data_IF_657323308413
#
_entry.id   IF_657323308413
#
_cell.length_a   1.000
_cell.length_b   1.000
_cell.length_c   1.000
_cell.angle_alpha   90.00
_cell.angle_beta   90.00
_cell.angle_gamma   90.00
#
_symmetry.space_group_name_H-M   'P 1'
#
loop_
_entity.id
_entity.type
_entity.pdbx_description
1 polymer ?
#
# COMPACT_ATOMS: atom_id res chain seq x y z
N UNK A 1 -45.55 -31.29 42.12
CA UNK A 1 -44.41 -31.21 40.99
C UNK A 1 -45.01 -30.15 40.02
N UNK A 2 -45.96 -29.02 39.88
CA UNK A 2 -45.65 -27.71 38.83
C UNK A 2 -44.35 -26.97 39.18
N UNK A 3 -44.44 -26.97 40.77
CA UNK A 3 -44.01 -25.59 41.30
C UNK A 3 -41.99 -25.82 41.15
N UNK A 4 -41.69 -27.23 41.40
CA UNK A 4 -40.18 -27.71 41.54
C UNK A 4 -39.59 -27.57 40.22
N UNK A 5 -40.68 -28.11 39.16
CA UNK A 5 -39.93 -27.53 37.41
C UNK A 5 -40.14 -25.99 37.52
N UNK A 6 -40.70 -24.86 38.30
CA UNK A 6 -40.37 -23.66 37.64
C UNK A 6 -38.85 -23.55 38.22
N UNK A 7 -38.93 -23.81 39.44
CA UNK A 7 -37.28 -23.83 40.53
C UNK A 7 -35.90 -24.76 39.91
N UNK A 8 -36.83 -25.13 39.58
CA UNK A 8 -35.20 -25.85 38.23
C UNK A 8 -34.96 -25.52 36.50
N UNK A 9 -36.15 -24.44 36.21
CA UNK A 9 -35.91 -23.88 34.94
C UNK A 9 -35.11 -23.05 35.66
N UNK A 10 -35.55 -22.57 36.63
CA UNK A 10 -35.24 -20.87 36.88
C UNK A 10 -33.87 -21.26 37.28
N UNK A 11 -33.29 -21.65 38.10
CA UNK A 11 -31.72 -22.11 37.90
C UNK A 11 -31.20 -22.79 37.17
N UNK A 12 -31.47 -23.70 36.06
CA UNK A 12 -30.73 -24.14 35.03
C UNK A 12 -30.60 -22.64 34.12
N UNK A 13 -31.27 -21.66 34.19
CA UNK A 13 -31.64 -20.95 33.31
C UNK A 13 -30.47 -19.36 33.63
N UNK A 14 -30.62 -19.46 35.09
CA UNK A 14 -29.61 -18.59 36.08
C UNK A 14 -27.94 -19.13 35.79
N UNK A 15 -27.85 -20.40 35.86
CA UNK A 15 -26.56 -21.36 35.68
C UNK A 15 -25.87 -20.80 34.07
N UNK A 16 -26.72 -20.89 33.31
CA UNK A 16 -26.28 -20.67 32.20
C UNK A 16 -26.08 -19.15 31.73
N UNK A 17 -26.73 -18.46 32.49
CA UNK A 17 -26.22 -16.69 32.53
C UNK A 17 -25.20 -16.60 33.39
N UNK A 18 -24.68 -17.25 34.17
CA UNK A 18 -23.68 -17.24 34.84
C UNK A 18 -21.93 -17.37 34.43
N UNK A 19 -22.24 -18.50 33.48
CA UNK A 19 -21.09 -19.21 32.90
C UNK A 19 -20.67 -18.19 31.60
N UNK A 20 -21.28 -17.07 31.29
CA UNK A 20 -21.05 -16.21 30.09
C UNK A 20 -20.07 -14.61 30.64
N UNK A 21 -19.18 -15.46 31.20
CA UNK A 21 -18.19 -14.13 31.38
C UNK A 21 -16.99 -14.13 30.38
N UNK A 22 -17.40 -13.32 29.13
CA UNK A 22 -16.33 -12.84 27.85
C UNK A 22 -14.95 -11.97 28.79
N UNK A 23 -14.00 -12.33 28.32
CA UNK A 23 -12.71 -11.75 28.26
C UNK A 23 -12.93 -10.09 28.63
N UNK A 24 -12.22 -9.20 29.23
CA UNK A 24 -12.34 -7.86 28.38
C UNK A 24 -10.86 -7.74 27.30
N UNK A 25 -11.37 -7.01 27.04
CA UNK A 25 -10.67 -6.36 25.43
C UNK A 25 -9.14 -5.38 25.80
N UNK A 26 -7.84 -5.56 25.53
CA UNK A 26 -6.60 -4.67 26.14
C UNK A 26 -7.40 -3.24 25.75
N UNK A 27 -7.65 -2.44 26.76
CA UNK A 27 -8.16 -0.90 27.22
C UNK A 27 -6.69 -0.25 26.25
N UNK A 28 -6.88 0.22 24.58
CA UNK A 28 -5.78 0.88 24.05
C UNK A 28 -6.35 2.45 24.19
N UNK A 29 -5.44 3.48 25.12
CA UNK A 29 -5.69 4.29 24.73
C UNK A 29 -4.99 5.37 23.54
N UNK A 30 -5.40 6.24 23.16
CA UNK A 30 -4.85 6.85 22.10
C UNK A 30 -4.12 8.10 22.03
N UNK A 31 -3.00 7.90 23.21
CA UNK A 31 -2.18 8.72 23.71
C UNK A 31 -0.89 9.32 22.59
N UNK A 32 -0.99 8.76 21.14
CA UNK A 32 -0.11 9.34 20.36
C UNK A 32 -0.86 10.71 20.15
N UNK A 33 -1.92 10.80 19.12
CA UNK A 33 -2.32 11.86 18.97
C UNK A 33 -2.39 13.42 19.84
N UNK A 34 -2.47 13.07 21.03
CA UNK A 34 -1.50 13.79 22.17
C UNK A 34 -0.52 14.42 22.73
N UNK A 35 0.83 13.57 21.92
CA UNK A 35 2.41 13.40 22.12
C UNK A 35 2.73 14.44 20.52
N UNK A 36 2.04 14.60 19.65
CA UNK A 36 2.59 15.47 18.33
C UNK A 36 3.10 16.73 18.70
N UNK A 37 4.85 17.02 18.26
CA UNK A 37 4.79 18.66 18.70
C UNK A 37 4.07 19.54 17.58
N UNK A 38 4.02 20.46 18.21
CA UNK A 38 3.55 21.92 17.53
C UNK A 38 4.51 22.78 16.89
N UNK A 39 5.35 22.17 16.85
CA UNK A 39 6.28 22.77 14.94
C UNK A 39 7.20 21.58 15.09
N UNK A 40 7.68 21.24 13.37
CA UNK A 40 8.53 20.53 13.14
C UNK A 40 9.87 20.75 13.43
N UNK A 41 9.97 22.16 13.37
CA UNK A 41 11.57 22.40 13.98
C UNK A 41 11.11 23.82 15.17
N UNK A 42 11.98 23.87 15.78
CA UNK A 42 12.03 25.20 17.49
C UNK A 42 11.99 26.69 16.42
N UNK A 43 12.69 26.77 15.06
CA UNK A 43 13.07 28.31 14.75
C UNK A 43 12.23 28.91 13.75
N UNK A 44 11.26 28.37 13.14
CA UNK A 44 9.97 29.63 12.31
C UNK A 44 8.62 29.08 12.56
N UNK A 45 8.02 30.22 13.15
CA UNK A 45 6.64 29.84 13.32
C UNK A 45 6.30 30.00 11.43
N UNK A 46 6.31 28.90 11.59
CA UNK A 46 5.26 28.60 10.38
C UNK A 46 3.91 28.87 10.32
N UNK A 47 3.18 29.64 8.97
CA UNK A 47 1.73 29.34 9.21
C UNK A 47 1.06 28.28 8.81
N UNK A 48 -0.02 27.93 9.91
CA UNK A 48 -0.78 26.76 9.77
C UNK A 48 -1.92 27.05 8.71
N UNK A 49 -2.35 28.42 7.61
CA UNK A 49 -2.91 28.48 7.14
C UNK A 49 -2.42 28.08 5.44
N UNK A 50 -1.04 27.68 5.48
CA UNK A 50 -0.55 27.79 4.46
C UNK A 50 0.70 26.01 4.25
N UNK A 51 -0.29 24.97 3.31
CA UNK A 51 0.48 23.84 3.36
C UNK A 51 0.49 23.31 1.71
N UNK A 52 1.34 23.14 1.24
CA UNK A 52 2.04 22.77 -0.19
C UNK A 52 0.91 21.72 -0.38
N UNK A 53 0.62 20.37 0.61
CA UNK A 53 0.48 18.97 0.46
C UNK A 53 -1.26 18.65 0.10
N UNK A 54 -1.68 20.39 -0.24
CA UNK A 54 -2.74 20.64 -0.23
C UNK A 54 -3.26 20.74 -1.94
N UNK A 55 -2.08 21.13 -1.95
CA UNK A 55 -2.34 21.74 -3.67
C UNK A 55 -2.43 20.60 -4.36
N UNK A 56 -3.48 20.71 -6.10
CA UNK A 56 -3.70 19.72 -6.85
C UNK A 56 -2.01 19.26 -7.65
N UNK A 57 -1.78 18.09 -7.81
CA UNK A 57 -0.51 17.68 -8.41
C UNK A 57 -0.06 18.77 -9.79
N UNK A 58 -1.43 18.83 -11.00
CA UNK A 58 -1.19 19.57 -12.22
C UNK A 58 -1.04 20.93 -11.65
N UNK A 59 -1.28 21.60 -10.53
CA UNK A 59 -0.77 22.58 -10.44
C UNK A 59 0.94 22.85 -9.78
N UNK A 60 1.05 21.86 -8.86
CA UNK A 60 2.22 21.68 -8.79
C UNK A 60 3.44 21.61 -9.64
N UNK A 61 3.00 20.67 -10.78
CA UNK A 61 4.18 20.12 -11.66
C UNK A 61 3.59 21.65 -12.69
N UNK A 62 4.60 21.87 -13.71
CA UNK A 62 4.29 22.96 -14.60
C UNK A 62 5.33 22.52 -16.03
N UNK A 63 6.23 21.03 -15.19
CA UNK A 63 6.60 21.29 -16.89
C UNK A 63 5.64 20.24 -17.81
N UNK A 64 5.12 20.60 -18.91
CA UNK A 64 3.84 19.80 -19.69
C UNK A 64 4.61 18.66 -19.77
N UNK A 65 5.95 18.48 -20.40
CA UNK A 65 6.22 16.73 -20.66
C UNK A 65 6.08 15.90 -19.47
N UNK A 66 6.11 16.61 -17.92
CA UNK A 66 6.21 15.72 -16.45
C UNK A 66 4.32 16.05 -16.62
N UNK A 67 3.63 16.44 -16.72
CA UNK A 67 2.60 16.20 -16.09
C UNK A 67 2.07 15.18 -17.60
N UNK A 68 2.45 15.19 -18.44
CA UNK A 68 1.55 14.34 -19.44
C UNK A 68 2.51 12.85 -19.07
N UNK A 69 3.56 12.94 -18.70
CA UNK A 69 4.27 11.46 -17.84
C UNK A 69 3.30 10.79 -16.66
N UNK A 70 2.78 11.88 -15.81
CA UNK A 70 2.28 11.43 -14.82
C UNK A 70 0.82 11.15 -15.17
N UNK A 71 -0.05 11.63 -16.53
CA UNK A 71 -1.27 11.75 -16.51
C UNK A 71 -1.44 9.94 -17.51
N UNK A 72 -0.04 9.50 -17.81
CA UNK A 72 -0.09 8.53 -18.49
C UNK A 72 0.25 7.46 -17.40
N UNK A 73 1.00 7.84 -16.36
CA UNK A 73 1.76 6.79 -15.27
C UNK A 73 -0.14 6.10 -14.74
N UNK A 74 -0.83 7.25 -14.32
CA UNK A 74 -2.05 6.98 -13.66
C UNK A 74 -3.23 6.32 -14.49
N UNK A 75 -3.01 6.37 -15.91
CA UNK A 75 -4.26 5.68 -16.50
C UNK A 75 -3.49 4.32 -16.91
N UNK A 76 -2.38 3.84 -16.88
CA UNK A 76 -1.58 2.76 -17.32
C UNK A 76 -0.66 1.90 -16.01
N UNK A 77 -0.45 2.02 -15.33
CA UNK A 77 0.07 1.96 -14.16
C UNK A 77 0.02 0.42 -13.97
N UNK A 78 0.48 -0.57 -13.51
CA UNK A 78 -0.14 -1.69 -13.40
C UNK A 78 -0.35 -2.01 -11.63
N UNK A 79 0.64 -1.20 -11.00
CA UNK A 79 0.54 -1.14 -9.56
C UNK A 79 -0.77 -0.41 -8.72
N UNK A 80 -0.92 0.61 -9.80
CA UNK A 80 -1.77 1.05 -9.12
C UNK A 80 -3.81 0.29 -9.84
N UNK A 81 -4.11 -0.20 -11.09
CA UNK A 81 -4.46 -0.95 -11.70
C UNK A 81 -4.89 -2.46 -10.68
N UNK A 82 -3.47 -3.08 -10.18
CA UNK A 82 -4.04 -3.87 -9.01
C UNK A 82 -4.27 -3.19 -7.48
N UNK A 83 -4.34 -2.56 -7.13
CA UNK A 83 -4.56 -1.66 -5.72
C UNK A 83 -6.11 -1.44 -6.30
N UNK A 84 -6.77 -1.05 -7.28
CA UNK A 84 -8.05 -0.91 -7.58
C UNK A 84 -9.07 -2.43 -7.43
N UNK A 85 -8.32 -2.99 -7.96
CA UNK A 85 -8.64 -4.21 -7.83
C UNK A 85 -8.89 -5.24 -6.01
N UNK A 86 -7.73 -4.86 -5.02
CA UNK A 86 -7.51 -4.83 -3.86
C UNK A 86 -9.22 -4.42 -3.41
N UNK A 87 -9.58 -3.11 -3.60
CA UNK A 87 -10.56 -2.25 -3.26
C UNK A 87 -12.06 -3.13 -3.97
N UNK A 88 -12.09 -3.41 -4.83
CA UNK A 88 -13.10 -4.31 -5.13
C UNK A 88 -13.04 -5.48 -4.48
N UNK A 89 -11.79 -6.28 -3.96
CA UNK A 89 -12.34 -7.32 -2.70
C UNK A 89 -12.23 -7.31 -1.66
N UNK A 90 -11.53 -6.15 -1.13
CA UNK A 90 -12.51 -5.50 0.17
C UNK A 90 -14.01 -5.10 0.05
N UNK A 91 -14.90 -4.67 -0.83
CA UNK A 91 -15.92 -4.48 -1.64
C UNK A 91 -16.76 -5.81 -1.26
N UNK A 92 -16.41 -6.48 -1.86
CA UNK A 92 -16.60 -8.28 -1.94
C UNK A 92 -16.84 -8.58 -0.53
N UNK A 93 -15.87 -8.23 0.25
CA UNK A 93 -15.93 -8.91 1.71
C UNK A 93 -16.62 -7.60 2.25
N UNK A 94 -17.43 -6.77 2.08
CA UNK A 94 -18.61 -6.41 2.66
C UNK A 94 -19.97 -6.88 2.68
N UNK A 95 -20.11 -6.87 1.37
CA UNK A 95 -20.91 -8.13 0.96
C UNK A 95 -21.34 -9.45 1.31
N UNK A 96 -20.25 -10.15 1.20
CA UNK A 96 -20.53 -11.17 2.29
C UNK A 96 -20.62 -11.15 3.54
N UNK A 97 -20.33 -10.38 4.51
CA UNK A 97 -20.67 -9.85 5.80
C UNK A 97 -21.79 -9.41 5.99
N UNK A 98 -21.95 -8.48 5.11
CA UNK A 98 -23.76 -8.28 4.56
C UNK A 98 -24.55 -9.51 4.47
N UNK A 99 -24.61 -10.55 4.09
CA UNK A 99 -25.31 -11.62 3.54
C UNK A 99 -25.45 -12.26 4.45
N UNK A 100 -24.43 -12.33 5.53
CA UNK A 100 -24.52 -13.48 6.76
C UNK A 100 -26.07 -12.69 7.55
N UNK A 101 -26.09 -11.44 7.16
CA UNK A 101 -27.69 -10.76 8.22
C UNK A 101 -28.60 -11.09 7.80
N UNK A 102 -28.59 -11.81 6.64
CA UNK A 102 -29.71 -12.04 6.13
C UNK A 102 -30.06 -13.68 5.88
N UNK A 103 -31.42 -14.52 5.98
CA UNK A 103 -31.18 -15.89 5.96
C UNK A 103 -31.02 -16.70 4.75
N UNK A 104 -30.30 -17.67 4.41
CA UNK A 104 -29.71 -18.24 3.46
C UNK A 104 -30.90 -19.42 2.87
N UNK A 105 -31.15 -19.37 1.93
CA UNK A 105 -32.22 -20.31 1.57
C UNK A 105 -31.91 -21.18 0.25
N UNK A 106 -32.09 -22.45 0.52
CA UNK A 106 -31.46 -23.43 -0.85
C UNK A 106 -32.37 -24.53 -0.96
N UNK A 107 -32.25 -24.83 -2.33
CA UNK A 107 -33.07 -25.81 -3.11
C UNK A 107 -32.20 -27.43 -2.93
N UNK A 108 -32.67 -28.31 -2.25
CA UNK A 108 -32.19 -29.30 -2.00
C UNK A 108 -33.43 -30.77 -2.81
N UNK A 109 -32.13 -32.23 -3.17
CA UNK A 109 -32.89 -33.13 -3.08
C UNK A 109 -32.32 -33.94 -2.71
N UNK A 110 -32.34 -35.11 -1.66
CA UNK A 110 -31.95 -36.14 -0.80
C UNK A 110 -32.65 -37.64 -0.99
N UNK A 111 -31.70 -38.54 -1.04
CA UNK A 111 -32.14 -39.63 -0.83
C UNK A 111 -31.78 -40.61 -0.29
N UNK A 112 -31.98 -41.16 0.49
CA UNK A 112 -31.09 -42.11 1.79
C UNK A 112 -31.98 -43.41 1.78
N UNK A 113 -30.69 -44.41 2.43
CA UNK A 113 -31.64 -45.81 2.62
C UNK A 113 -31.12 -46.29 4.24
N UNK A 114 -31.72 -45.82 4.85
CA UNK A 114 -31.83 -46.53 6.59
C UNK A 114 -32.46 -48.32 6.81
N UNK A 115 -31.71 -48.83 7.60
CA UNK A 115 -31.65 -50.38 8.07
C UNK A 115 -31.64 -50.32 9.32
N UNK A 116 -32.86 -50.04 10.39
CA UNK A 116 -32.77 -50.06 11.12
C UNK A 116 -32.70 -51.67 11.97
N UNK A 117 -32.26 -51.90 13.32
CA UNK A 117 -32.04 -53.44 13.60
C UNK A 117 -33.06 -54.51 13.96
N UNK A 118 -33.53 -55.00 13.90
CA UNK A 118 -34.91 -56.04 14.13
C UNK A 118 -34.88 -55.52 15.33
N UNK A 119 -34.54 -55.46 16.89
CA UNK A 119 -34.61 -56.06 18.22
C UNK A 119 -34.51 -54.51 18.77
N UNK A 120 -33.90 -53.82 17.98
CA UNK A 120 -34.63 -52.49 18.60
C UNK A 120 -35.76 -51.67 18.66
N UNK A 121 -36.55 -51.04 19.44
CA UNK A 121 -37.71 -50.07 19.34
C UNK A 121 -38.38 -49.83 18.31
N UNK A 122 -37.53 -49.13 17.34
CA UNK A 122 -37.63 -48.52 16.10
C UNK A 122 -38.14 -49.72 15.20
N UNK A 123 -37.33 -50.85 14.86
CA UNK A 123 -37.17 -51.94 13.92
C UNK A 123 -38.61 -53.17 14.37
N UNK A 124 -38.88 -52.96 15.53
CA UNK A 124 -40.02 -53.31 16.18
C UNK A 124 -41.44 -52.97 15.63
N UNK A 125 -41.43 -51.48 15.50
CA UNK A 125 -42.41 -51.02 15.53
C UNK A 125 -42.50 -50.35 13.97
N UNK A 126 -41.58 -51.11 13.38
CA UNK A 126 -41.64 -50.68 11.78
C UNK A 126 -42.41 -52.67 11.22
N UNK A 127 -42.01 -53.56 12.18
CA UNK A 127 -42.45 -54.51 11.88
C UNK A 127 -44.02 -54.88 11.88
N UNK A 128 -44.27 -54.04 12.70
CA UNK A 128 -45.75 -53.92 13.44
C UNK A 128 -46.82 -52.89 12.78
N UNK A 129 -45.93 -52.07 11.87
CA UNK A 129 -46.95 -50.84 11.73
C UNK A 129 -46.97 -51.34 10.12
N UNK A 130 -48.41 -50.96 9.80
CA UNK A 130 -48.82 -51.22 8.34
C UNK A 130 -48.43 -49.45 7.51
N UNK A 131 -48.35 -49.13 6.62
CA UNK A 131 -48.68 -47.62 5.85
C UNK A 131 -49.59 -47.64 5.09
N UNK A 132 -50.43 -48.98 4.66
CA UNK A 132 -51.49 -49.13 3.84
C UNK A 132 -52.12 -50.36 4.49
N UNK A 133 -53.63 -50.74 4.81
CA UNK A 133 -53.98 -52.16 4.86
C UNK A 133 -53.18 -53.13 3.92
N UNK A 134 -53.07 -54.08 4.65
CA UNK A 134 -52.01 -55.49 4.20
C UNK A 134 -50.49 -54.67 3.73
N UNK A 135 -50.13 -53.35 4.24
CA UNK A 135 -48.54 -53.15 3.56
C UNK A 135 -47.64 -52.59 4.53
N UNK A 136 -46.64 -53.58 5.28
CA UNK A 136 -46.04 -53.47 6.41
C UNK A 136 -44.57 -52.39 5.96
N UNK A 137 -44.16 -52.05 6.57
CA UNK A 137 -43.02 -50.74 6.43
C UNK A 137 -41.79 -51.23 5.67
N UNK A 138 -41.54 -50.84 4.28
CA UNK A 138 -40.04 -51.36 4.21
C UNK A 138 -38.69 -51.64 4.71
N UNK A 139 -38.37 -52.67 4.40
CA UNK A 139 -37.09 -53.23 5.16
C UNK A 139 -35.84 -53.13 4.15
N UNK A 140 -34.99 -52.46 3.77
CA UNK A 140 -34.87 -51.67 4.43
C UNK A 140 -35.67 -50.47 4.07
N UNK A 141 -35.78 -49.12 4.80
CA UNK A 141 -36.10 -48.14 4.73
C UNK A 141 -36.07 -46.97 4.17
N UNK A 142 -36.74 -46.24 2.74
CA UNK A 142 -35.92 -45.11 1.96
C UNK A 142 -36.28 -44.22 2.64
N UNK A 143 -35.97 -43.15 2.49
CA UNK A 143 -36.02 -41.97 2.82
C UNK A 143 -35.78 -40.95 1.62
N UNK A 144 -36.60 -40.66 0.66
CA UNK A 144 -36.82 -39.26 -0.25
C UNK A 144 -37.45 -38.15 0.34
N UNK A 145 -36.03 -36.91 -0.34
CA UNK A 145 -36.95 -35.55 0.07
C UNK A 145 -36.33 -34.37 -1.02
N UNK A 146 -37.13 -33.29 -0.94
CA UNK A 146 -37.01 -32.47 -1.66
C UNK A 146 -37.55 -31.15 -1.36
N UNK A 147 -36.74 -30.08 -1.48
CA UNK A 147 -37.47 -28.67 -0.69
C UNK A 147 -36.74 -27.64 -0.72
N UNK A 148 -37.14 -26.73 0.10
CA UNK A 148 -36.44 -25.57 0.20
C UNK A 148 -35.95 -25.75 1.79
N UNK A 149 -34.87 -25.21 2.38
CA UNK A 149 -34.41 -25.16 3.29
C UNK A 149 -33.52 -23.54 3.66
N UNK A 150 -34.42 -23.14 4.57
CA UNK A 150 -33.75 -21.57 5.17
C UNK A 150 -32.91 -22.01 6.41
N UNK A 151 -31.74 -21.32 6.37
CA UNK A 151 -31.01 -21.26 8.34
C UNK A 151 -30.72 -19.81 8.22
N UNK A 152 -30.82 -19.17 9.43
CA UNK A 152 -30.19 -17.67 9.76
C UNK A 152 -29.99 -17.58 11.23
N UNK A 153 -28.82 -17.25 11.38
CA UNK A 153 -28.38 -16.72 12.68
C UNK A 153 -28.80 -15.27 12.92
N UNK A 154 -29.63 -15.06 14.14
CA UNK A 154 -30.25 -13.87 14.26
C UNK A 154 -28.83 -13.40 14.73
N UNK A 155 -28.67 -12.00 15.00
CA UNK A 155 -28.03 -10.85 14.67
C UNK A 155 -28.17 -10.30 16.36
N UNK A 156 -28.41 -10.97 17.32
CA UNK A 156 -29.44 -10.50 18.79
C UNK A 156 -27.89 -10.00 19.29
N UNK A 157 -26.77 -9.94 19.57
CA UNK A 157 -25.66 -9.53 20.23
C UNK A 157 -24.33 -8.69 19.52
N UNK A 158 -25.41 -8.09 18.15
CA UNK A 158 -24.86 -7.66 16.94
C UNK A 158 -22.90 -7.65 16.57
N UNK A 159 -23.18 -9.40 17.09
CA UNK A 159 -21.38 -9.72 15.98
C UNK A 159 -21.28 -9.46 14.71
N UNK A 160 -22.13 -10.14 13.87
CA UNK A 160 -22.30 -10.33 12.42
C UNK A 160 -22.29 -8.71 12.02
N UNK A 161 -23.23 -7.52 12.67
CA UNK A 161 -23.18 -6.37 12.01
C UNK A 161 -21.82 -5.72 12.40
N UNK A 162 -20.77 -5.99 13.71
CA UNK A 162 -19.68 -5.55 13.97
C UNK A 162 -18.55 -5.97 12.99
N UNK A 163 -18.56 -7.20 12.55
CA UNK A 163 -17.76 -8.01 11.49
C UNK A 163 -17.90 -7.18 10.03
N UNK A 164 -19.22 -7.16 9.90
CA UNK A 164 -19.68 -6.17 9.12
C UNK A 164 -18.85 -4.84 8.66
N UNK A 165 -19.19 -3.94 10.40
CA UNK A 165 -18.05 -2.64 9.77
C UNK A 165 -17.18 -2.60 10.55
N UNK A 166 -16.46 -4.00 10.87
CA UNK A 166 -15.04 -4.13 10.45
C UNK A 166 -14.32 -4.17 9.25
N UNK A 167 -15.00 -4.90 8.56
CA UNK A 167 -14.96 -4.69 6.97
C UNK A 167 -15.28 -3.74 6.12
N UNK A 168 -16.28 -2.58 6.50
CA UNK A 168 -16.25 -1.43 5.92
C UNK A 168 -15.13 -0.99 6.56
N UNK A 169 -14.54 -0.35 7.79
CA UNK A 169 -13.25 0.40 8.21
C UNK A 169 -11.97 -0.68 7.35
N UNK A 170 -12.07 -1.56 7.06
CA UNK A 170 -11.03 -2.69 5.98
C UNK A 170 -10.94 -1.94 4.54
N UNK A 171 -12.35 -1.79 4.11
CA UNK A 171 -12.44 -1.03 2.82
C UNK A 171 -11.79 0.33 2.37
N UNK A 172 -12.69 0.80 3.59
CA UNK A 172 -11.69 2.66 3.70
C UNK A 172 -10.16 2.41 3.54
N UNK A 173 -9.66 1.87 4.31
CA UNK A 173 -8.31 1.29 5.01
C UNK A 173 -7.61 1.55 3.01
N UNK A 174 -8.29 0.50 2.23
CA UNK A 174 -7.70 0.12 1.41
C UNK A 174 -8.13 1.02 0.66
N UNK A 175 -9.13 1.76 0.36
CA UNK A 175 -9.08 3.65 -0.59
C UNK A 175 -8.25 4.31 -0.50
N UNK A 176 -7.45 4.51 0.87
CA UNK A 176 -6.49 5.61 1.50
C UNK A 176 -5.34 4.86 0.94
N UNK A 177 -5.18 3.66 0.75
CA UNK A 177 -4.29 2.81 0.51
C UNK A 177 -4.15 2.87 -1.13
N UNK A 178 -4.86 3.34 -1.83
CA UNK A 178 -5.21 3.35 -3.09
C UNK A 178 -4.18 5.16 -2.92
N UNK A 179 -4.89 5.62 -2.30
CA UNK A 179 -4.49 7.33 -2.62
C UNK A 179 -2.77 7.53 -1.77
N UNK A 180 -2.38 6.50 -1.18
CA UNK A 180 -1.38 6.45 -1.11
C UNK A 180 -0.42 6.12 -2.17
N UNK A 181 -0.52 5.04 -2.79
CA UNK A 181 -0.05 4.12 -4.03
C UNK A 181 0.64 5.53 -4.92
N UNK A 182 -0.95 6.28 -5.52
CA UNK A 182 -1.25 7.62 -6.82
C UNK A 182 0.20 8.34 -5.91
N UNK A 183 0.12 9.05 -5.00
CA UNK A 183 1.45 9.68 -4.07
C UNK A 183 2.60 9.31 -4.42
N UNK A 184 2.73 7.83 -4.03
CA UNK A 184 4.28 7.83 -4.22
C UNK A 184 4.16 7.22 -6.14
N UNK A 185 3.43 6.85 -6.94
CA UNK A 185 3.64 6.87 -8.15
C UNK A 185 3.84 8.32 -8.89
N UNK A 186 3.26 9.09 -8.37
CA UNK A 186 3.55 10.08 -8.44
C UNK A 186 5.16 11.01 -8.58
N UNK A 187 5.66 10.77 -7.52
CA UNK A 187 6.82 11.34 -6.79
C UNK A 187 7.94 10.31 -7.94
N UNK A 188 7.71 8.69 -7.95
CA UNK A 188 8.51 7.81 -8.66
C UNK A 188 8.60 8.73 -10.48
N UNK A 189 7.51 9.04 -10.72
CA UNK A 189 7.48 9.48 -11.64
C UNK A 189 8.40 10.88 -12.53
N UNK A 190 8.02 11.95 -11.52
CA UNK A 190 8.64 12.93 -10.85
C UNK A 190 10.66 12.95 -11.39
N UNK A 191 10.44 12.01 -10.08
CA UNK A 191 12.30 12.05 -9.38
C UNK A 191 12.66 11.48 -10.62
N UNK A 192 12.17 10.38 -11.22
CA UNK A 192 12.86 9.59 -12.78
C UNK A 192 13.19 10.79 -13.82
N UNK A 193 11.97 11.71 -13.79
CA UNK A 193 12.20 12.22 -15.10
C UNK A 193 13.30 13.46 -14.64
N UNK A 194 13.07 14.10 -13.84
CA UNK A 194 14.09 15.15 -13.42
C UNK A 194 15.59 14.37 -13.22
N UNK A 195 16.22 13.29 -12.64
CA UNK A 195 17.32 12.52 -12.69
C UNK A 195 17.20 12.38 -14.35
N UNK A 196 16.63 11.96 -15.26
CA UNK A 196 16.65 11.90 -16.42
C UNK A 196 17.19 12.96 -17.32
N UNK A 197 16.36 14.31 -16.71
CA UNK A 197 17.03 15.44 -17.13
C UNK A 197 18.62 15.99 -16.89
N UNK A 198 18.61 15.22 -15.67
CA UNK A 198 20.16 15.57 -15.25
C UNK A 198 21.37 14.58 -15.80
N UNK A 199 20.87 13.65 -16.48
CA UNK A 199 21.57 12.37 -16.95
C UNK A 199 22.03 13.23 -18.76
N UNK A 200 21.04 13.91 -18.80
CA UNK A 200 21.12 14.79 -20.26
C UNK A 200 22.04 15.94 -20.17
N UNK A 201 22.06 16.44 -19.39
CA UNK A 201 22.90 17.82 -19.06
C UNK A 201 24.51 17.29 -18.59
N UNK A 202 24.14 15.94 -18.08
CA UNK A 202 25.88 15.37 -17.97
C UNK A 202 26.44 14.27 -19.10
N UNK A 203 25.65 14.22 -20.06
CA UNK A 203 26.15 13.71 -21.43
C UNK A 203 26.83 15.27 -22.04
N UNK A 204 25.54 16.27 -22.00
CA UNK A 204 26.23 17.64 -22.98
C UNK A 204 27.57 17.86 -22.20
N UNK A 205 27.61 17.52 -20.94
CA UNK A 205 28.66 18.52 -20.50
C UNK A 205 30.12 17.23 -20.64
N UNK A 206 30.06 15.97 -20.66
CA UNK A 206 31.19 15.15 -21.40
C UNK A 206 31.49 15.04 -22.36
N UNK A 207 30.08 15.51 -23.16
CA UNK A 207 30.57 15.40 -25.33
C UNK A 207 31.46 16.87 -25.21
N UNK A 208 31.15 17.87 -24.28
CA UNK A 208 32.45 19.20 -24.43
C UNK A 208 33.29 19.08 -24.02
N UNK A 209 33.72 18.41 -22.90
CA UNK A 209 35.49 18.16 -22.30
C UNK A 209 35.68 16.50 -23.17
N UNK A 210 35.31 16.03 -24.01
CA UNK A 210 36.01 15.15 -24.80
C UNK A 210 36.26 16.18 -26.08
N UNK A 211 35.55 16.72 -26.73
CA UNK A 211 36.05 18.05 -27.64
C UNK A 211 37.13 18.71 -27.35
N UNK A 212 37.05 19.21 -25.87
CA UNK A 212 38.58 20.00 -25.46
C UNK A 212 39.55 19.02 -25.23
N UNK A 213 39.32 17.69 -24.77
CA UNK A 213 40.47 17.13 -24.54
C UNK A 213 41.36 16.61 -25.53
N UNK A 214 40.39 16.36 -26.38
CA UNK A 214 40.97 16.13 -28.16
C UNK A 214 41.55 17.10 -28.82
N UNK A 215 41.30 18.30 -28.67
CA UNK A 215 42.27 19.38 -29.07
C UNK A 215 43.60 19.88 -28.03
N UNK A 216 43.44 19.55 -26.98
CA UNK A 216 44.46 19.28 -25.43
C UNK A 216 45.53 18.39 -26.14
N UNK A 217 44.87 17.26 -26.69
CA UNK A 217 45.64 15.84 -26.64
C UNK A 217 46.60 16.28 -28.45
N UNK A 218 45.83 17.12 -29.26
CA UNK A 218 46.38 17.53 -30.52
C UNK A 218 47.58 18.48 -30.01
N UNK A 219 47.61 19.30 -29.33
CA UNK A 219 48.47 20.53 -29.02
C UNK A 219 49.67 19.68 -28.54
N UNK A 220 49.35 18.98 -27.69
CA UNK A 220 50.63 18.10 -27.02
C UNK A 220 51.04 17.30 -27.74
N UNK A 221 51.24 16.66 -28.70
CA UNK A 221 51.50 15.53 -29.71
C UNK A 221 52.13 16.92 -30.88
N UNK A 222 51.96 18.02 -31.14
CA UNK A 222 52.73 19.27 -31.83
C UNK A 222 53.48 19.78 -31.05
N UNK A 223 53.49 20.11 -29.44
CA UNK A 223 54.80 20.11 -28.71
C UNK A 223 55.51 19.56 -28.50
N UNK A 224 55.20 17.78 -28.07
CA UNK A 224 55.83 16.90 -28.50
C UNK A 224 57.16 16.84 -29.73
N UNK A 225 56.34 17.03 -30.96
CA UNK A 225 57.78 17.16 -32.03
C UNK A 225 58.33 17.85 -31.82
N UNK A 226 58.32 19.27 -31.51
CA UNK A 226 58.59 20.40 -31.02
C UNK A 226 60.09 20.13 -30.14
N UNK A 227 60.11 19.36 -29.47
CA UNK A 227 60.64 18.81 -28.50
C UNK A 227 60.04 20.26 -26.79
N UNK A 228 59.15 20.79 -26.98
CA UNK A 228 58.31 21.27 -26.16
C UNK A 228 57.84 20.51 -24.96
N UNK A 229 57.20 19.10 -25.37
CA UNK A 229 56.68 18.44 -24.12
C UNK A 229 57.17 17.03 -24.25
N UNK A 230 56.76 15.86 -23.46
CA UNK A 230 57.15 14.79 -23.02
C UNK A 230 56.15 13.91 -23.99
N UNK A 231 56.61 12.69 -23.93
CA UNK A 231 55.98 10.99 -24.31
C UNK A 231 54.77 10.93 -23.10
N UNK A 232 55.64 11.41 -21.44
CA UNK A 232 54.57 11.27 -21.02
C UNK A 232 53.25 12.39 -21.32
N UNK A 233 53.72 13.24 -21.40
CA UNK A 233 52.09 14.35 -21.33
C UNK A 233 51.47 13.92 -22.40
N UNK A 234 51.87 13.30 -23.43
CA UNK A 234 50.75 12.52 -24.42
C UNK A 234 49.94 12.04 -24.22
N UNK A 235 51.18 10.78 -23.08
CA UNK A 235 50.18 9.68 -22.92
C UNK A 235 49.12 9.73 -21.74
N UNK A 236 49.27 11.04 -21.16
CA UNK A 236 48.30 11.26 -20.14
C UNK A 236 47.27 11.50 -20.73
N UNK A 237 47.46 12.93 -21.41
CA UNK A 237 46.13 13.40 -22.51
C UNK A 237 45.27 12.28 -23.07
N UNK A 238 46.38 11.21 -23.58
CA UNK A 238 45.90 9.85 -24.14
C UNK A 238 44.67 9.13 -23.36
N UNK A 239 45.38 9.20 -22.18
CA UNK A 239 44.21 8.18 -21.12
C UNK A 239 43.68 8.82 -20.55
N UNK A 240 43.12 10.55 -20.07
CA UNK A 240 41.85 11.19 -19.80
C UNK A 240 41.00 11.16 -20.49
N UNK A 241 41.38 11.07 -22.33
CA UNK A 241 40.39 11.67 -23.15
C UNK A 241 40.11 9.82 -23.30
N UNK A 242 40.19 8.65 -23.32
CA UNK A 242 39.71 7.18 -22.95
C UNK A 242 38.83 7.45 -21.65
N UNK A 243 38.85 8.07 -20.93
CA UNK A 243 38.58 7.86 -19.48
C UNK A 243 37.39 8.75 -19.59
N UNK A 244 36.79 9.97 -20.91
CA UNK A 244 35.78 10.78 -20.88
C UNK A 244 35.08 10.18 -21.70
N UNK A 245 35.90 9.27 -22.75
CA UNK A 245 34.99 8.62 -23.57
C UNK A 245 34.43 7.71 -22.91
N UNK A 246 35.22 6.87 -22.07
CA UNK A 246 34.26 5.61 -21.25
C UNK A 246 33.57 5.96 -20.16
N UNK A 247 33.09 7.13 -19.82
CA UNK A 247 32.42 8.03 -19.09
C UNK A 247 30.57 8.06 -19.91
N UNK A 248 31.33 8.87 -20.92
CA UNK A 248 30.22 9.03 -21.80
C UNK A 248 29.07 7.72 -22.21
N UNK A 249 29.47 6.37 -22.12
CA UNK A 249 28.87 5.18 -22.62
C UNK A 249 27.93 4.96 -21.08
N UNK A 250 28.34 5.19 -20.18
CA UNK A 250 28.13 4.69 -18.79
C UNK A 250 26.87 5.65 -18.84
N UNK A 251 27.06 7.29 -19.02
CA UNK A 251 26.15 8.06 -18.65
C UNK A 251 24.89 7.38 -19.80
N UNK A 252 25.26 7.12 -21.10
CA UNK A 252 24.17 7.03 -21.93
C UNK A 252 23.79 5.46 -21.40
N UNK A 253 24.09 4.59 -21.06
CA UNK A 253 23.72 3.43 -20.26
C UNK A 253 22.52 4.07 -19.20
N UNK A 254 22.81 5.15 -18.39
CA UNK A 254 21.83 5.38 -17.31
C UNK A 254 20.62 5.99 -18.00
N UNK A 255 20.93 6.91 -19.09
CA UNK A 255 20.18 7.31 -19.51
C UNK A 255 19.18 6.04 -19.97
N UNK A 256 19.60 5.65 -20.64
CA UNK A 256 18.31 3.99 -21.39
C UNK A 256 18.06 3.61 -19.85
N UNK A 257 18.39 3.58 -19.09
CA UNK A 257 18.17 2.53 -17.99
C UNK A 257 16.48 3.85 -17.09
N UNK A 258 17.37 5.06 -17.18
CA UNK A 258 16.11 5.52 -16.60
C UNK A 258 14.93 6.10 -17.38
N UNK A 259 15.21 5.98 -18.82
CA UNK A 259 14.14 5.86 -19.65
C UNK A 259 12.79 4.55 -19.80
N UNK A 260 14.04 3.24 -19.32
CA UNK A 260 12.74 2.53 -19.59
C UNK A 260 12.15 2.19 -17.80
N UNK A 261 12.57 2.58 -16.85
CA UNK A 261 12.46 2.95 -15.61
C UNK A 261 10.79 3.99 -15.62
N UNK A 262 10.91 4.86 -16.61
CA UNK A 262 9.57 5.92 -16.99
C UNK A 262 9.10 5.31 -17.47
N UNK A 263 9.12 4.52 -18.32
CA UNK A 263 8.24 3.62 -19.38
C UNK A 263 7.57 2.26 -18.44
N UNK A 264 8.26 2.07 -17.58
CA UNK A 264 7.99 0.86 -17.10
C UNK A 264 6.43 1.68 -16.31
N UNK A 265 7.16 2.58 -15.30
CA UNK A 265 5.84 3.78 -14.27
C UNK A 265 4.78 4.23 -15.28
N UNK A 266 4.81 4.61 -16.24
CA UNK A 266 3.76 4.46 -17.31
C UNK A 266 3.04 2.94 -18.05
N UNK A 267 3.16 2.42 -17.41
CA UNK A 267 2.61 1.13 -18.03
C UNK A 267 2.89 0.41 -19.75
N UNK A 268 4.22 0.95 -19.86
CA UNK A 268 4.28 0.40 -21.51
C UNK A 268 5.98 -0.12 -22.10
N UNK A 269 5.72 -0.63 -23.18
CA UNK A 269 7.20 -1.15 -23.87
C UNK A 269 8.25 0.56 -23.80
N UNK A 270 9.62 -0.10 -23.94
CA UNK A 270 10.65 0.83 -24.03
C UNK A 270 10.26 1.76 -25.53
N UNK A 271 10.28 3.08 -24.72
CA UNK A 271 9.97 3.99 -26.23
C UNK A 271 11.07 5.33 -25.86
N UNK A 272 11.15 6.23 -26.91
CA UNK A 272 12.00 7.36 -26.08
C UNK A 272 10.75 8.50 -25.63
N UNK A 273 11.72 9.08 -24.22
CA UNK A 273 10.93 9.67 -23.26
C UNK A 273 11.03 11.51 -23.84
N UNK A 274 10.01 12.14 -24.27
CA UNK A 274 9.83 13.38 -24.85
C UNK A 274 10.31 14.28 -23.45
N UNK A 275 11.22 15.43 -23.33
CA UNK A 275 11.50 16.35 -22.90
C UNK A 275 12.58 17.03 -23.00
N UNK A 276 12.23 18.13 -22.48
CA UNK A 276 13.32 19.78 -22.62
C UNK A 276 14.11 19.92 -21.89
N UNK A 277 15.46 19.45 -22.21
CA UNK A 277 16.66 19.03 -21.22
C UNK A 277 17.54 20.40 -21.08
N UNK A 278 17.40 21.65 -22.20
CA UNK A 278 17.71 22.93 -21.91
C UNK A 278 17.36 24.04 -20.66
N UNK A 279 16.42 23.32 -20.15
CA UNK A 279 15.86 24.56 -19.29
C UNK A 279 16.37 23.94 -17.98
N UNK A 280 16.77 22.63 -17.54
CA UNK A 280 16.71 22.21 -16.36
C UNK A 280 18.04 22.82 -15.43
N UNK A 281 18.79 23.61 -15.98
CA UNK A 281 19.82 24.55 -14.81
C UNK A 281 19.22 25.73 -14.42
N UNK A 282 18.06 26.43 -15.34
CA UNK A 282 17.32 27.50 -14.85
C UNK A 282 15.79 26.87 -14.31
N UNK A 283 15.40 25.72 -14.22
CA UNK A 283 14.27 25.51 -13.29
C UNK A 283 14.19 25.88 -12.01
N UNK A 284 13.36 27.16 -11.74
CA UNK A 284 13.27 27.53 -9.80
C UNK A 284 12.72 26.43 -9.12
N UNK A 285 13.35 25.89 -8.15
CA UNK A 285 12.58 24.71 -7.30
C UNK A 285 11.41 25.55 -6.60
N UNK A 286 10.21 25.17 -6.41
CA UNK A 286 8.98 25.74 -5.70
C UNK A 286 9.75 26.01 -4.58
N UNK A 287 8.97 26.67 -3.60
CA UNK A 287 8.86 27.20 -2.59
C UNK A 287 7.70 26.39 -1.92
N UNK A 288 7.95 25.45 -1.06
CA UNK A 288 7.22 24.52 -0.24
C UNK A 288 6.93 24.86 1.12
N UNK A 289 5.44 25.30 1.49
CA UNK A 289 5.05 25.67 2.73
C UNK A 289 4.75 24.32 3.86
N UNK A 290 5.14 23.59 4.79
CA UNK A 290 4.64 22.43 5.52
C UNK A 290 3.73 22.82 6.39
N UNK A 291 3.20 23.63 6.69
CA UNK A 291 2.33 23.57 7.69
C UNK A 291 2.77 23.13 8.83
N UNK A 292 1.57 23.05 9.80
CA UNK A 292 2.11 22.33 11.14
C UNK A 292 1.66 20.76 11.33
N UNK A 293 2.47 20.08 12.51
CA UNK A 293 2.71 18.69 11.99
C UNK A 293 1.31 18.17 11.96
N UNK A 294 0.08 18.53 13.39
CA UNK A 294 -0.80 18.08 13.42
C UNK A 294 -1.77 18.14 11.68
N UNK A 295 -1.74 18.76 10.54
CA UNK A 295 -2.11 18.41 9.42
C UNK A 295 -1.58 17.43 9.02
N UNK A 296 -0.76 16.39 9.12
CA UNK A 296 -0.26 14.97 8.91
C UNK A 296 -1.22 14.29 9.09
N UNK A 297 -1.86 14.57 10.09
CA UNK A 297 -3.14 13.49 10.56
C UNK A 297 -4.56 13.67 9.17
N UNK A 298 -4.68 14.99 8.93
CA UNK A 298 -5.65 14.89 8.26
C UNK A 298 -5.21 14.86 6.67
N UNK A 299 -4.47 14.68 6.39
CA UNK A 299 -3.63 14.75 5.08
C UNK A 299 -3.06 13.54 3.89
N UNK A 300 -2.25 12.76 5.23
CA UNK A 300 -1.36 11.82 4.70
C UNK A 300 -2.53 10.66 4.66
N UNK A 301 -2.23 10.08 3.54
CA UNK A 301 -3.17 8.99 3.43
C UNK A 301 -2.85 7.25 4.04
N UNK A 302 -1.32 7.35 4.61
CA UNK A 302 -0.79 6.59 4.95
C UNK A 302 -1.59 6.21 6.20
N UNK A 303 -1.67 7.55 6.91
CA UNK A 303 -1.55 8.03 8.38
C UNK A 303 -2.99 7.04 8.75
N UNK A 304 -4.00 7.42 7.39
CA UNK A 304 -5.42 7.40 7.68
C UNK A 304 -5.86 6.14 7.19
N UNK A 305 -5.07 5.66 6.86
CA UNK A 305 -4.97 4.06 5.99
C UNK A 305 -4.87 3.21 7.50
N UNK A 306 -3.81 3.31 8.28
CA UNK A 306 -3.28 2.37 9.25
C UNK A 306 -4.21 2.94 10.92
N UNK A 307 -4.61 4.74 10.83
CA UNK A 307 -6.26 5.17 11.20
C UNK A 307 -7.46 3.70 11.26
N UNK A 308 -7.69 3.87 10.41
CA UNK A 308 -8.63 2.68 9.67
C UNK A 308 -8.35 1.05 9.72
N UNK A 309 -7.05 1.11 9.56
CA UNK A 309 -7.03 -0.58 10.24
C UNK A 309 -7.07 -0.61 11.53
N UNK A 310 -6.07 0.11 12.43
CA UNK A 310 -6.66 0.09 13.64
C UNK A 310 -8.66 0.04 14.95
N UNK A 311 -8.80 0.54 13.55
CA UNK A 311 -9.92 1.14 13.64
C UNK A 311 -11.41 -0.81 13.46
N UNK A 312 -10.68 -0.83 12.29
CA UNK A 312 -11.12 -2.31 11.96
C UNK A 312 -10.84 -3.32 13.26
N UNK A 313 -9.54 -3.51 13.24
CA UNK A 313 -9.14 -4.15 14.47
C UNK A 313 -9.88 -4.27 15.78
N UNK A 314 -9.91 -3.23 16.32
CA UNK A 314 -10.36 -3.02 17.43
C UNK A 314 -11.91 -3.15 17.21
N UNK A 315 -12.83 -3.34 16.39
CA UNK A 315 -13.74 -3.91 15.93
C UNK A 315 -13.83 -5.54 15.32
N UNK A 316 -12.91 -6.18 15.15
CA UNK A 316 -12.76 -7.53 15.17
C UNK A 316 -12.08 -7.61 16.55
N UNK A 317 -11.66 -7.37 17.75
CA UNK A 317 -11.63 -8.04 18.65
C UNK A 317 -13.19 -7.64 19.60
N UNK A 318 -14.12 -6.74 19.32
CA UNK A 318 -15.15 -6.82 19.57
C UNK A 318 -16.38 -7.71 19.37
N UNK A 319 -15.73 -8.25 18.00
CA UNK A 319 -16.53 -9.51 17.01
C UNK A 319 -16.65 -10.70 17.62
N UNK A 320 -15.38 -10.40 17.89
CA UNK A 320 -14.40 -12.42 18.83
C UNK A 320 -15.06 -11.95 20.04
N UNK A 321 -15.27 -11.10 21.20
CA UNK A 321 -15.50 -10.65 22.12
C UNK A 321 -16.94 -11.67 21.90
N UNK A 322 -18.20 -11.34 20.98
CA UNK A 322 -19.23 -11.93 20.63
C UNK A 322 -19.17 -13.33 20.53
N UNK A 323 -18.25 -13.98 20.28
CA UNK A 323 -18.29 -15.50 20.31
C UNK A 323 -18.30 -16.26 21.35
N UNK A 324 -18.37 -15.74 22.57
CA UNK A 324 -18.69 -16.12 23.89
C UNK A 324 -20.00 -16.02 24.18
N UNK A 325 -20.91 -15.27 23.94
CA UNK A 325 -22.27 -15.31 23.78
C UNK A 325 -23.27 -16.28 22.92
N UNK A 326 -24.13 -16.87 23.39
CA UNK A 326 -25.20 -17.72 22.77
C UNK A 326 -25.46 -17.82 21.59
N UNK A 327 -25.50 -18.07 20.56
CA UNK A 327 -25.89 -17.85 19.05
C UNK A 327 -27.22 -18.19 19.56
N UNK A 328 -28.64 -17.32 18.38
CA UNK A 328 -29.95 -17.85 17.91
C UNK A 328 -29.87 -18.17 16.38
N UNK A 329 -30.68 -19.48 16.54
CA UNK A 329 -30.43 -19.92 15.03
C UNK A 329 -31.40 -20.26 14.90
N UNK A 330 -32.09 -20.15 13.35
CA UNK A 330 -33.25 -20.39 12.94
C UNK A 330 -33.13 -20.95 11.93
N UNK A 331 -34.03 -22.32 11.69
CA UNK A 331 -33.87 -23.23 10.61
C UNK A 331 -35.15 -23.93 10.62
N UNK A 332 -35.31 -23.16 8.91
CA UNK A 332 -36.70 -23.68 8.47
C UNK A 332 -35.94 -24.84 7.15
N UNK A 333 -37.58 -25.50 6.79
CA UNK A 333 -37.63 -26.02 5.86
C UNK A 333 -39.12 -26.44 5.78
N UNK A 334 -39.43 -26.64 4.03
CA UNK A 334 -40.43 -26.64 3.57
C UNK A 334 -40.45 -27.61 2.59
N UNK A 335 -40.88 -28.65 1.99
CA UNK A 335 -41.01 -29.68 1.24
C UNK A 335 -41.24 -30.93 1.22
N UNK A 336 -41.37 -31.83 0.15
CA UNK A 336 -41.89 -33.04 0.29
C UNK A 336 -40.82 -34.23 0.81
N UNK A 337 -41.62 -35.55 1.28
CA UNK A 337 -40.86 -36.55 1.94
C UNK A 337 -41.52 -37.56 1.74
N UNK A 338 -40.79 -38.84 1.55
CA UNK A 338 -41.84 -39.66 1.61
C UNK A 338 -40.67 -41.27 1.83
N UNK A 339 -40.46 -41.91 2.11
CA UNK A 339 -39.97 -43.32 1.77
C UNK A 339 -39.90 -44.19 0.79
N UNK A 340 -40.90 -43.79 -0.18
CA UNK A 340 -40.58 -44.66 -1.84
C UNK A 340 -40.86 -42.90 -2.81
N UNK A 341 -40.29 -42.79 -4.12
CA UNK A 341 -40.15 -41.85 -5.12
C UNK A 341 -41.74 -41.77 -5.59
N UNK A 342 -42.74 -42.68 -5.61
CA UNK A 342 -43.39 -42.48 -6.25
C UNK A 342 -44.50 -41.57 -5.19
N UNK A 343 -44.65 -41.92 -3.56
CA UNK A 343 -45.35 -40.84 -2.75
C UNK A 343 -44.75 -39.58 -2.47
N UNK A 344 -43.85 -39.41 -2.97
CA UNK A 344 -43.50 -37.58 -2.91
C UNK A 344 -44.57 -37.29 -3.89
N UNK A 345 -45.03 -37.33 -4.59
CA UNK A 345 -46.20 -36.93 -5.71
C UNK A 345 -47.63 -37.03 -4.93
N UNK A 346 -48.08 -37.48 -4.14
CA UNK A 346 -48.88 -37.42 -3.07
C UNK A 346 -49.19 -36.63 -2.61
N UNK A 347 -50.02 -35.56 -2.42
CA UNK A 347 -50.32 -34.47 -2.08
C UNK A 347 -51.54 -34.60 -1.26
N UNK A 348 -51.74 -33.94 -0.13
CA UNK A 348 -50.39 -33.06 0.96
C UNK A 348 -50.02 -33.99 1.34
N UNK A 349 -50.21 -35.25 1.66
CA UNK A 349 -49.79 -36.27 2.64
C UNK A 349 -48.01 -36.21 2.33
N UNK A 350 -47.42 -35.99 1.33
CA UNK A 350 -45.67 -35.53 0.97
C UNK A 350 -45.37 -34.44 1.85
N UNK A 351 -46.01 -33.27 1.77
CA UNK A 351 -45.63 -32.25 2.52
C UNK A 351 -44.82 -32.14 3.81
N UNK A 352 -43.81 -32.01 4.17
CA UNK A 352 -43.02 -31.64 4.99
C UNK A 352 -42.57 -30.66 5.33
N UNK A 353 -42.87 -29.74 6.79
CA UNK A 353 -42.35 -28.54 7.27
C UNK A 353 -42.20 -28.70 8.48
N UNK A 354 -40.68 -27.50 8.82
CA UNK A 354 -39.87 -27.82 10.11
C UNK A 354 -39.66 -26.23 10.13
N UNK A 355 -39.89 -25.23 11.60
CA UNK A 355 -39.21 -24.36 12.15
C UNK A 355 -38.77 -24.76 13.07
N UNK A 356 -37.47 -24.44 13.24
CA UNK A 356 -36.74 -24.65 14.01
C UNK A 356 -35.98 -23.34 15.06
N UNK A 357 -36.14 -23.28 16.37
CA UNK A 357 -35.45 -21.85 17.08
C UNK A 357 -34.41 -22.81 17.96
N UNK A 358 -32.82 -22.77 17.34
CA UNK A 358 -31.85 -22.90 18.82
C UNK A 358 -31.53 -21.79 19.32
N UNK A 359 -30.83 -21.69 20.84
CA UNK A 359 -30.16 -20.87 21.03
C UNK A 359 -29.12 -21.74 21.90
N UNK A 360 -27.42 -21.65 21.52
CA UNK A 360 -26.82 -22.53 21.63
C UNK A 360 -26.14 -21.65 22.25
N UNK A 361 -24.86 -21.95 22.77
CA UNK A 361 -23.92 -21.39 23.77
C UNK A 361 -22.27 -22.39 24.18
N UNK A 362 -21.30 -21.98 23.87
CA UNK A 362 -20.35 -22.88 23.93
C UNK A 362 -19.87 -23.21 25.67
N UNK A 363 -20.24 -24.00 26.43
CA UNK A 363 -20.28 -24.33 27.71
C UNK A 363 -18.52 -24.85 28.27
N UNK A 364 -18.34 -25.59 27.48
CA UNK A 364 -16.97 -26.46 27.70
C UNK A 364 -16.01 -26.80 26.92
N UNK A 365 -14.76 -26.63 26.79
CA UNK A 365 -13.55 -26.15 25.44
C UNK A 365 -13.93 -25.09 24.86
N UNK A 366 -13.34 -23.89 25.32
CA UNK A 366 -13.65 -22.56 24.87
C UNK A 366 -12.13 -22.11 24.09
N UNK A 367 -11.73 -23.00 24.07
CA UNK A 367 -10.17 -23.13 23.79
C UNK A 367 -9.59 -21.56 22.26
N UNK A 368 -10.57 -22.85 21.12
CA UNK A 368 -10.91 -22.25 19.97
C UNK A 368 -11.30 -20.43 19.83
N UNK A 369 -12.45 -20.37 21.01
CA UNK A 369 -13.06 -18.75 20.73
C UNK A 369 -11.94 -18.11 21.34
N UNK A 370 -11.33 -18.83 22.33
CA UNK A 370 -10.32 -17.94 23.48
C UNK A 370 -8.86 -17.35 23.17
N UNK A 371 -8.54 -18.88 21.78
CA UNK A 371 -7.53 -18.20 21.16
C UNK A 371 -8.30 -17.12 19.87
N UNK A 372 -9.23 -17.21 19.72
CA UNK A 372 -9.53 -16.28 18.53
C UNK A 372 -9.56 -14.99 19.07
N UNK A 373 -10.34 -14.28 20.01
CA UNK A 373 -10.14 -13.35 20.99
C UNK A 373 -8.82 -13.08 21.20
N UNK A 374 -7.78 -13.43 21.56
CA UNK A 374 -6.73 -13.65 22.07
C UNK A 374 -5.84 -12.70 20.91
N UNK A 375 -6.14 -13.47 19.64
CA UNK A 375 -5.47 -13.38 18.32
C UNK A 375 -6.11 -11.51 17.78
N UNK A 376 -7.23 -11.42 18.30
CA UNK A 376 -8.24 -10.31 17.33
C UNK A 376 -6.98 -9.53 18.60
N UNK A 377 -7.28 -9.49 19.74
CA UNK A 377 -6.80 -8.34 20.73
C UNK A 377 -5.17 -8.39 20.78
N UNK A 378 -4.03 -8.99 20.24
CA UNK A 378 -2.75 -8.91 19.76
C UNK A 378 -3.03 -8.45 18.39
N UNK A 379 -3.88 -8.44 17.40
CA UNK A 379 -3.72 -8.13 16.00
C UNK A 379 -4.44 -6.16 16.42
N UNK A 380 -5.04 -6.51 17.47
CA UNK A 380 -5.78 -4.74 17.53
C UNK A 380 -4.12 -3.70 18.50
N UNK A 381 -3.39 -4.45 19.27
CA UNK A 381 -2.21 -3.84 19.89
C UNK A 381 -1.04 -3.44 18.51
N UNK A 382 -1.14 -4.83 17.80
CA UNK A 382 -0.10 -4.43 16.58
C UNK A 382 -0.40 -3.36 15.63
N UNK A 383 -1.65 -3.41 15.23
CA UNK A 383 -2.41 -2.28 14.56
C UNK A 383 -2.34 -1.05 15.20
N UNK A 384 -2.00 -0.47 16.75
CA UNK A 384 -1.86 0.52 16.89
C UNK A 384 -0.30 0.88 17.18
N UNK A 385 0.31 -0.19 17.36
CA UNK A 385 1.89 -0.08 17.26
C UNK A 385 2.43 0.42 15.65
N UNK A 386 1.69 0.33 14.56
CA UNK A 386 1.77 -0.08 13.07
C UNK A 386 1.50 1.87 13.04
N UNK A 387 0.13 2.27 13.70
CA UNK A 387 -0.80 3.32 13.56
C UNK A 387 0.30 4.43 14.32
N UNK A 388 1.12 4.08 15.55
CA UNK A 388 2.20 4.59 15.90
C UNK A 388 3.21 5.15 15.39
N UNK A 389 3.77 4.30 14.42
CA UNK A 389 5.07 4.20 13.97
C UNK A 389 4.88 4.59 12.77
N UNK A 390 3.90 5.41 12.12
CA UNK A 390 3.47 5.74 10.64
C UNK A 390 3.42 7.12 11.11
N UNK A 391 3.08 7.64 12.16
CA UNK A 391 2.74 8.79 12.51
C UNK A 391 4.34 9.34 12.85
N UNK A 392 5.01 8.89 13.82
CA UNK A 392 6.76 8.64 14.14
C UNK A 392 7.29 9.42 12.41
N UNK A 393 7.51 8.13 11.52
CA UNK A 393 7.71 7.93 10.41
C UNK A 393 7.67 9.70 9.50
N UNK A 394 6.16 9.90 9.63
CA UNK A 394 6.10 11.26 8.51
C UNK A 394 6.24 12.39 9.59
N UNK A 395 6.23 12.59 10.34
CA UNK A 395 7.01 13.97 11.13
C UNK A 395 8.51 13.67 11.03
N UNK A 396 9.13 12.48 11.08
CA UNK A 396 10.66 12.45 10.58
C UNK A 396 11.29 12.55 9.21
N UNK A 397 10.42 12.43 8.50
CA UNK A 397 10.41 12.37 7.16
C UNK A 397 10.44 14.11 6.63
N UNK A 398 9.34 14.81 7.29
CA UNK A 398 9.31 16.23 7.64
C UNK A 398 10.38 16.96 7.46
N UNK A 399 10.73 16.18 9.01
CA UNK A 399 12.17 16.85 9.77
C UNK A 399 13.24 16.49 8.90
N UNK A 400 13.31 15.70 8.45
CA UNK A 400 14.90 15.21 7.54
C UNK A 400 14.70 16.14 6.13
N UNK A 401 13.36 16.17 5.77
CA UNK A 401 13.35 17.06 4.08
C UNK A 401 13.46 18.56 4.63
N UNK A 402 13.15 19.00 5.41
CA UNK A 402 13.03 20.40 6.04
C UNK A 402 14.56 20.98 5.68
N UNK A 403 15.24 20.10 6.86
CA UNK A 403 17.09 20.41 6.63
C UNK A 403 17.56 19.62 5.53
N UNK A 404 17.32 18.78 4.86
CA UNK A 404 18.00 18.54 3.24
C UNK A 404 17.55 20.01 2.45
N UNK A 405 16.52 20.32 2.26
CA UNK A 405 16.25 21.90 1.19
C UNK A 405 17.55 22.93 2.13
N UNK A 406 17.59 22.68 3.45
CA UNK A 406 18.19 24.18 3.59
C UNK A 406 20.18 24.10 2.88
N UNK A 407 20.42 22.50 3.33
CA UNK A 407 21.87 22.01 3.19
C UNK A 407 22.22 21.55 1.55
N UNK A 408 21.13 21.26 0.78
CA UNK A 408 21.39 21.22 -0.81
C UNK A 408 21.10 22.64 -1.23
N UNK A 409 20.38 23.60 -0.69
CA UNK A 409 20.42 24.98 -1.23
C UNK A 409 22.06 25.79 -1.05
N UNK A 410 22.50 25.51 0.18
CA UNK A 410 23.60 25.85 0.36
C UNK A 410 24.75 25.39 -0.45
N UNK A 411 24.84 23.89 -0.77
CA UNK A 411 25.72 22.86 -1.10
C UNK A 411 25.17 23.59 -2.71
N UNK A 412 24.15 24.00 -3.10
CA UNK A 412 24.22 24.04 -4.47
C UNK A 412 25.18 25.79 -4.98
N UNK A 413 24.49 26.85 -4.06
CA UNK A 413 25.24 27.79 -4.04
C UNK A 413 26.40 27.61 -4.26
N UNK A 414 27.32 27.27 -3.09
CA UNK A 414 29.18 26.97 -3.27
C UNK A 414 29.13 26.10 -4.13
N UNK A 415 28.87 24.89 -4.82
CA UNK A 415 29.06 24.62 -6.18
C UNK A 415 29.12 24.82 -7.24
N UNK A 416 27.72 26.41 -7.04
CA UNK A 416 27.90 27.03 -8.45
C UNK A 416 29.07 27.81 -8.68
N UNK A 417 29.63 28.08 -7.07
CA UNK A 417 30.44 29.59 -7.25
C UNK A 417 31.99 28.89 -7.78
N UNK A 418 32.38 27.64 -7.21
CA UNK A 418 33.15 26.56 -7.45
C UNK A 418 33.39 26.25 -9.13
N UNK A 419 32.38 26.00 -9.18
CA UNK A 419 32.29 25.90 -10.92
C UNK A 419 32.55 26.80 -11.61
N UNK A 420 32.11 28.07 -11.22
CA UNK A 420 32.25 29.47 -12.01
C UNK A 420 33.82 29.68 -11.49
N UNK A 421 35.02 29.14 -10.75
CA UNK A 421 36.02 29.45 -10.53
C UNK A 421 37.12 28.76 -11.04
N UNK A 422 36.89 27.33 -11.22
CA UNK A 422 37.09 26.07 -11.77
C UNK A 422 36.98 26.57 -13.60
N UNK A 423 36.05 26.96 -14.28
CA UNK A 423 36.02 27.35 -15.39
C UNK A 423 36.77 28.63 -16.10
N UNK A 424 36.65 29.63 -14.61
CA UNK A 424 37.69 30.62 -15.26
C UNK A 424 39.11 29.70 -15.16
N UNK A 425 39.49 29.30 -14.49
CA UNK A 425 40.58 28.50 -14.12
C UNK A 425 40.96 27.51 -15.39
N UNK A 426 40.33 26.98 -16.41
CA UNK A 426 40.78 26.25 -16.94
C UNK A 426 41.09 27.36 -18.54
N UNK A 427 40.17 28.62 -18.68
CA UNK A 427 40.63 29.30 -19.86
C UNK A 427 42.08 30.18 -19.31
N UNK A 428 42.62 30.54 -18.27
CA UNK A 428 43.54 30.90 -17.99
C UNK A 428 44.69 29.83 -18.03
N UNK A 429 44.58 28.52 -17.25
CA UNK A 429 45.25 27.47 -17.74
C UNK A 429 45.84 27.01 -19.02
N UNK A 430 44.56 27.08 -20.00
CA UNK A 430 44.71 26.49 -21.16
C UNK A 430 45.94 27.75 -21.94
N UNK A 431 45.46 29.01 -21.70
CA UNK A 431 46.85 30.54 -22.54
C UNK A 431 47.54 30.39 -21.87
N UNK A 432 48.09 29.75 -20.39
CA UNK A 432 49.85 30.03 -20.02
C UNK A 432 50.18 28.23 -20.41
N UNK A 433 49.66 27.35 -21.03
CA UNK A 433 49.79 26.38 -21.10
C UNK A 433 50.56 26.72 -23.08
N UNK A 434 49.67 27.22 -23.39
CA UNK A 434 49.88 27.42 -25.23
C UNK A 434 50.88 28.48 -24.96
N UNK A 435 50.89 29.45 -24.03
CA UNK A 435 52.64 30.11 -23.99
C UNK A 435 53.87 29.49 -23.12
N UNK A 436 53.80 28.15 -23.04
CA UNK A 436 54.43 27.91 -22.13
C UNK A 436 55.32 27.81 -20.55
N UNK A 437 54.32 28.92 -20.42
CA UNK A 437 54.10 29.17 -19.06
C UNK A 437 53.13 28.29 -18.02
N UNK A 438 52.78 27.39 -18.33
CA UNK A 438 52.37 26.26 -17.52
C UNK A 438 52.71 24.75 -17.71
N UNK A 439 52.69 23.79 -17.19
CA UNK A 439 52.96 22.45 -17.21
C UNK A 439 51.60 21.96 -17.56
N UNK A 440 51.57 20.57 -18.06
CA UNK A 440 50.76 20.10 -19.12
C UNK A 440 49.73 18.98 -17.63
N UNK A 441 51.05 19.37 -16.32
CA UNK A 441 49.71 19.00 -15.33
C UNK A 441 48.81 19.66 -14.96
N UNK A 442 48.89 21.12 -15.16
CA UNK A 442 48.25 21.66 -14.59
C UNK A 442 46.97 21.25 -15.15
N UNK A 443 46.92 21.73 -16.42
CA UNK A 443 45.71 21.85 -17.43
C UNK A 443 44.95 20.09 -17.19
N UNK A 444 45.52 19.53 -17.12
CA UNK A 444 44.97 18.53 -17.12
C UNK A 444 44.33 17.87 -15.37
N UNK A 445 44.72 18.78 -14.28
CA UNK A 445 44.08 19.15 -13.31
C UNK A 445 42.91 20.03 -13.19
N UNK A 446 43.24 21.04 -13.80
CA UNK A 446 42.10 21.90 -13.81
C UNK A 446 40.69 21.37 -14.52
N UNK A 447 41.26 20.59 -15.73
CA UNK A 447 40.30 20.30 -16.92
C UNK A 447 39.29 19.16 -15.94
N UNK A 448 39.69 18.15 -15.18
CA UNK A 448 39.58 17.10 -14.28
C UNK A 448 38.71 17.81 -13.48
N UNK A 449 38.90 18.56 -12.68
CA UNK A 449 38.38 19.17 -11.39
C UNK A 449 36.88 19.98 -11.73
N UNK A 450 37.12 20.59 -13.01
CA UNK A 450 36.00 21.29 -13.79
C UNK A 450 34.96 20.44 -13.91
N UNK A 451 35.40 19.36 -14.46
CA UNK A 451 34.27 18.73 -15.10
C UNK A 451 34.07 18.01 -13.81
N UNK A 452 34.30 17.39 -12.87
CA UNK A 452 33.81 17.02 -11.50
C UNK A 452 32.97 18.05 -10.95
N UNK A 453 33.40 19.14 -10.44
CA UNK A 453 32.70 20.07 -9.75
C UNK A 453 31.23 20.91 -10.95
N UNK A 454 31.04 20.39 -12.44
CA UNK A 454 30.05 20.58 -13.18
C UNK A 454 29.14 19.50 -12.82
N UNK A 455 29.67 18.20 -12.52
CA UNK A 455 28.88 16.96 -12.34
C UNK A 455 28.26 16.84 -11.37
N UNK A 456 28.81 17.30 -10.33
CA UNK A 456 28.34 17.14 -9.00
C UNK A 456 27.60 18.73 -8.52
N UNK A 457 27.43 19.82 -9.58
CA UNK A 457 26.68 20.85 -9.64
C UNK A 457 25.18 20.66 -10.13
N UNK A 458 24.81 19.55 -11.54
CA UNK A 458 23.99 19.12 -12.13
C UNK A 458 23.16 18.11 -10.59
N UNK A 459 23.82 17.29 -10.31
CA UNK A 459 23.58 16.27 -9.61
C UNK A 459 22.87 16.80 -8.31
N UNK A 460 23.50 18.24 -8.11
CA UNK A 460 22.77 18.94 -6.68
C UNK A 460 22.07 19.63 -7.26
N UNK A 461 21.04 20.29 -8.48
CA UNK A 461 20.13 20.67 -9.18
C UNK A 461 18.92 19.88 -8.84
N UNK A 462 19.31 18.34 -9.46
CA UNK A 462 18.53 17.12 -9.02
C UNK A 462 18.17 17.02 -7.76
N UNK A 463 18.84 17.06 -7.11
CA UNK A 463 18.42 17.06 -5.29
C UNK A 463 17.92 18.17 -5.00
N UNK A 464 17.93 19.31 -5.34
CA UNK A 464 16.93 20.28 -4.98
C UNK A 464 15.85 20.11 -5.60
N UNK A 465 15.47 19.40 -6.70
CA UNK A 465 14.16 19.62 -7.38
C UNK A 465 13.57 17.94 -6.85
N UNK A 466 13.74 16.83 -6.88
CA UNK A 466 13.41 15.94 -5.94
C UNK A 466 13.49 16.04 -4.39
N UNK A 467 13.69 17.09 -3.75
CA UNK A 467 13.72 17.18 -2.47
C UNK A 467 12.28 17.90 -2.23
N UNK A 468 11.72 18.57 -3.14
CA UNK A 468 10.55 19.35 -3.73
C UNK A 468 9.61 18.86 -3.70
N UNK A 469 10.08 17.20 -4.60
CA UNK A 469 8.95 16.45 -4.55
C UNK A 469 9.16 15.52 -3.62
N UNK A 470 9.66 15.10 -2.89
CA UNK A 470 9.45 14.86 -1.73
C UNK A 470 8.92 15.15 -0.60
N UNK A 471 8.88 16.47 -0.43
CA UNK A 471 8.30 16.96 0.63
C UNK A 471 6.76 17.34 0.38
N UNK A 472 6.80 17.67 -1.31
CA UNK A 472 5.10 17.34 -1.54
C UNK A 472 4.01 16.39 -1.17
N UNK A 473 4.87 15.16 -1.41
CA UNK A 473 4.35 13.97 -1.18
C UNK A 473 4.31 13.69 0.49
N UNK A 474 5.36 13.93 0.99
CA UNK A 474 5.48 13.95 2.89
C UNK A 474 4.23 14.61 3.37
N UNK A 475 3.94 15.68 2.70
CA UNK A 475 3.39 16.54 3.31
C UNK A 475 1.44 16.00 2.94
N UNK A 476 1.52 15.11 2.20
CA UNK A 476 0.24 14.78 1.90
C UNK A 476 -0.20 14.98 0.68
N UNK A 477 0.26 14.91 -0.32
CA UNK A 477 0.01 16.01 -1.83
C UNK A 477 0.30 14.22 -2.70
N UNK A 478 0.18 14.72 -4.04
CA UNK A 478 -0.02 13.81 -5.06
C UNK A 478 -1.18 13.32 -5.12
N UNK A 479 -2.45 12.70 -4.46
CA UNK A 479 -3.54 12.18 -4.84
C UNK A 479 -4.68 12.54 -4.86
N UNK A 480 -4.73 14.25 -4.89
CA UNK A 480 -5.63 15.79 -4.76
C UNK A 480 -6.18 16.02 -6.30
#
# INVERSE_FOLDING_TARGET
MKIYNKYIAAITLSLVLASCKAPMATVIQDEVKENIPENFNQSEQQDANTNSGTTPWRQFFTDPNLVSLIETSLKNNQELMITLQEIEIAKSGIVAKKGRLSPTVRAGLGAGIEKVGRYTSTGAGDASTEIEPGREMPDPLGNFEGGLMANWEIDIWKKLRTEKDAAVAHYLSTVEGKNFVLSNLIEEVADNYYELLALDNQLDIIQQYIKLQTRALEIAKIQKQAAAATELAVKKFEAELAKSKAMEYTIRQEITEKENQINALCGRYPQPIVRTKESFMSIIPQTVYTGIPSQLLANRPDIKQAELELKAAKLDVEAARKEFYPSLEISATLGLEAFKPSYLVKLPESIATSLVGELAGPLINKSAIKANFQTADAKQIQALYEYDKTILNAYLDISNLMSKVKNIDQYYQLKSQETQALDQSINIANQLFMNSRADYLEVLLNQRDALDAKMELIEAKEKQLSTVVDIYKSLGGGWK
#
